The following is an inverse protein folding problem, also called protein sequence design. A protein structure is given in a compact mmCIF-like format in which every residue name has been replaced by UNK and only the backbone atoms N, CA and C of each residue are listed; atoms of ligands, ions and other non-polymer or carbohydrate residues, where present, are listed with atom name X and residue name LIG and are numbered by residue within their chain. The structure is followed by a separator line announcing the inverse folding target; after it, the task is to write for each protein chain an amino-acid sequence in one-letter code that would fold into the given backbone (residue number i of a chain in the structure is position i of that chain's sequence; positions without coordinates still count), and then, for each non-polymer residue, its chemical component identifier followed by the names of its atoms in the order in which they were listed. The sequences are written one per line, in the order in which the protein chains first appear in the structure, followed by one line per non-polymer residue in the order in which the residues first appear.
data_IF_347425417702
#
_entry.id   IF_347425417702
#
_cell.length_a   1.000
_cell.length_b   1.000
_cell.length_c   1.000
_cell.angle_alpha   90.00
_cell.angle_beta   90.00
_cell.angle_gamma   90.00
#
_symmetry.space_group_name_H-M   'P 1'
#
loop_
_entity.id
_entity.type
_entity.pdbx_description
1 polymer ?
#
# COMPACT_ATOMS: atom_id res chain seq x y z
N UNK A 1 10.25 -0.88 33.29
CA UNK A 1 9.64 0.49 32.78
C UNK A 1 8.80 0.00 31.76
N UNK A 2 7.53 1.13 31.84
CA UNK A 2 6.47 0.52 30.87
C UNK A 2 7.06 0.97 29.43
N UNK A 3 6.12 0.87 27.83
CA UNK A 3 6.75 1.46 26.98
C UNK A 3 5.60 2.96 26.93
N UNK A 4 5.86 3.70 26.72
CA UNK A 4 4.47 5.23 25.73
C UNK A 4 4.03 4.58 25.34
N UNK A 5 2.54 4.63 25.39
CA UNK A 5 1.61 4.29 24.40
C UNK A 5 1.29 5.67 23.70
N UNK A 6 0.62 5.85 22.40
CA UNK A 6 0.09 6.95 21.62
C UNK A 6 -0.02 8.25 22.03
N UNK A 7 -1.60 7.94 23.29
CA UNK A 7 -1.40 8.74 24.06
C UNK A 7 -0.38 9.75 25.28
N UNK A 8 0.60 8.95 25.41
CA UNK A 8 1.88 9.45 26.02
C UNK A 8 2.78 10.17 24.87
N UNK A 9 3.11 10.09 24.01
CA UNK A 9 3.78 10.66 23.29
C UNK A 9 2.91 11.84 22.38
N UNK A 10 1.38 11.71 22.55
CA UNK A 10 0.91 12.64 21.60
C UNK A 10 0.77 13.87 22.51
N UNK A 11 1.19 13.52 24.03
CA UNK A 11 0.91 14.72 25.49
C UNK A 11 2.48 15.68 25.05
N UNK A 12 3.71 14.74 25.35
CA UNK A 12 4.62 15.06 25.09
C UNK A 12 5.16 15.74 23.84
N UNK A 13 4.31 15.39 22.80
CA UNK A 13 4.61 16.83 21.52
C UNK A 13 3.66 17.63 21.85
N UNK A 14 2.52 17.78 22.62
CA UNK A 14 1.63 18.83 22.75
C UNK A 14 2.62 20.23 23.88
N UNK A 15 3.24 19.11 24.68
CA UNK A 15 4.23 19.99 25.47
C UNK A 15 5.42 20.62 25.09
N UNK A 16 6.20 19.87 23.87
CA UNK A 16 7.48 20.05 23.08
C UNK A 16 6.53 21.63 22.53
N UNK A 17 5.42 21.67 21.75
CA UNK A 17 5.19 22.32 20.65
C UNK A 17 4.71 23.75 21.60
N UNK A 18 4.35 23.71 22.82
CA UNK A 18 3.99 25.32 23.97
C UNK A 18 4.98 25.53 24.26
N UNK A 19 5.93 24.55 24.60
CA UNK A 19 7.66 25.25 24.85
C UNK A 19 8.12 26.02 23.92
N UNK A 20 8.02 25.51 22.67
CA UNK A 20 8.39 26.11 21.31
C UNK A 20 8.03 27.02 20.96
N UNK A 21 6.32 27.43 21.28
CA UNK A 21 5.95 28.72 21.14
C UNK A 21 5.90 30.09 22.15
N UNK A 22 6.51 29.42 23.07
CA UNK A 22 6.97 30.31 24.61
C UNK A 22 8.46 30.83 23.89
N UNK A 23 9.17 30.30 23.66
CA UNK A 23 10.63 30.19 23.07
C UNK A 23 10.48 31.07 21.87
N UNK A 24 9.60 31.00 21.14
CA UNK A 24 9.20 31.91 20.45
C UNK A 24 10.27 31.48 18.75
N UNK A 25 10.26 29.70 18.81
CA UNK A 25 11.02 29.00 17.72
C UNK A 25 9.92 28.24 16.87
N UNK A 26 9.88 28.66 15.78
CA UNK A 26 9.02 28.87 14.79
C UNK A 26 9.60 27.19 13.63
N UNK A 27 10.88 27.19 14.09
CA UNK A 27 11.13 25.55 13.20
C UNK A 27 10.89 24.48 14.34
N UNK A 28 10.70 24.50 15.30
CA UNK A 28 10.42 23.63 16.65
C UNK A 28 9.12 23.46 16.91
N UNK A 29 8.46 24.74 16.40
CA UNK A 29 6.91 24.35 16.16
C UNK A 29 6.03 23.57 15.38
N UNK A 30 6.57 23.96 13.99
CA UNK A 30 6.88 22.65 12.67
C UNK A 30 6.98 21.28 12.77
N UNK A 31 8.25 21.20 13.08
CA UNK A 31 8.79 20.15 13.55
C UNK A 31 7.72 19.26 14.48
N UNK A 32 7.39 19.39 15.59
CA UNK A 32 6.29 19.17 16.62
C UNK A 32 4.71 19.10 16.02
N UNK A 33 4.90 19.93 14.92
CA UNK A 33 3.31 19.43 14.45
C UNK A 33 3.35 18.79 13.28
N UNK A 34 4.07 18.78 12.50
CA UNK A 34 4.25 17.67 11.42
C UNK A 34 4.85 16.04 12.33
N UNK A 35 5.27 15.51 13.24
CA UNK A 35 5.16 14.96 14.02
C UNK A 35 4.10 14.45 14.87
N UNK A 36 3.39 15.11 14.48
CA UNK A 36 1.20 14.92 15.56
C UNK A 36 0.76 14.48 13.92
N UNK A 37 0.84 14.77 13.11
CA UNK A 37 0.10 14.78 11.96
C UNK A 37 0.58 13.22 11.48
N UNK A 38 2.10 13.16 11.66
CA UNK A 38 2.57 11.51 11.21
C UNK A 38 1.98 10.20 12.04
N UNK A 39 1.97 10.77 13.38
CA UNK A 39 1.23 9.65 14.63
C UNK A 39 0.08 9.77 13.94
N UNK A 40 -0.68 10.70 13.51
CA UNK A 40 -1.86 10.59 14.17
C UNK A 40 -2.11 10.12 12.20
N UNK A 41 -1.36 9.59 11.38
CA UNK A 41 -1.80 9.48 9.98
C UNK A 41 -2.19 10.06 8.97
N UNK A 42 -2.28 11.75 9.64
CA UNK A 42 -3.16 13.04 8.92
C UNK A 42 -1.99 13.07 7.70
N UNK A 43 -0.74 12.97 7.48
CA UNK A 43 0.29 12.93 6.12
C UNK A 43 0.15 11.87 5.27
N UNK A 44 -0.36 10.77 5.98
CA UNK A 44 -0.98 9.08 4.64
C UNK A 44 -1.54 10.40 3.67
N UNK A 45 -1.36 9.99 2.30
CA UNK A 45 -1.80 10.50 0.72
C UNK A 45 -3.12 9.38 1.31
N UNK A 46 -4.11 10.22 1.19
CA UNK A 46 -6.09 9.57 1.12
C UNK A 46 -5.64 8.97 -0.60
N UNK A 47 -5.35 7.52 -0.06
CA UNK A 47 -5.47 6.32 -1.07
C UNK A 47 -7.16 6.50 -1.24
N UNK A 48 -7.58 7.41 -2.14
CA UNK A 48 -9.11 7.47 -2.58
C UNK A 48 -9.07 6.39 -3.91
N UNK A 49 -9.72 5.35 -3.19
CA UNK A 49 -9.48 4.07 -3.95
C UNK A 49 -9.17 3.81 -4.71
N UNK A 50 -8.25 3.64 -5.48
CA UNK A 50 -7.81 3.37 -6.90
C UNK A 50 -8.17 1.93 -7.11
N UNK A 51 -9.75 2.19 -7.31
CA UNK A 51 -10.51 0.94 -8.10
C UNK A 51 -9.86 -0.25 -7.73
N UNK A 52 -10.78 -1.10 -6.79
CA UNK A 52 -10.09 -2.52 -5.63
C UNK A 52 -11.09 -3.34 -6.88
N UNK A 53 -11.18 -2.89 -8.45
CA UNK A 53 -12.08 -3.59 -9.30
C UNK A 53 -10.87 -3.99 -10.19
N UNK A 54 -9.62 -3.70 -10.45
CA UNK A 54 -8.87 -3.86 -10.98
C UNK A 54 -7.65 -4.04 -10.55
N UNK A 55 -7.82 -4.77 -9.39
CA UNK A 55 -6.18 -5.75 -8.75
C UNK A 55 -6.37 -6.98 -9.16
N UNK A 56 -6.02 -7.14 -10.71
CA UNK A 56 -5.82 -8.62 -10.88
C UNK A 56 -5.01 -9.66 -10.12
N UNK A 57 -6.10 -10.75 -9.14
CA UNK A 57 -4.72 -11.43 -8.31
C UNK A 57 -3.71 -11.92 -9.22
N UNK A 58 -2.46 -12.41 -8.05
CA UNK A 58 -1.59 -13.28 -8.98
C UNK A 58 -2.48 -14.44 -9.40
N UNK A 59 -3.40 -14.90 -8.73
CA UNK A 59 -4.24 -16.37 -8.73
C UNK A 59 -5.06 -16.15 -10.11
N UNK A 60 -5.69 -15.41 -10.62
CA UNK A 60 -6.03 -14.98 -11.82
C UNK A 60 -5.22 -14.86 -13.16
N UNK A 61 -4.03 -14.61 -12.74
CA UNK A 61 -3.08 -14.11 -14.14
C UNK A 61 -2.76 -15.72 -14.04
N UNK A 62 -2.37 -16.59 -12.75
CA UNK A 62 -2.00 -17.97 -13.47
C UNK A 62 -3.25 -18.86 -13.82
N UNK A 63 -4.17 -18.15 -13.38
CA UNK A 63 -5.78 -19.34 -14.15
C UNK A 63 -5.77 -18.93 -16.02
N UNK A 64 -5.79 -17.61 -16.40
CA UNK A 64 -5.35 -16.83 -17.89
C UNK A 64 -4.03 -17.74 -18.23
N UNK A 65 -2.85 -17.80 -17.55
CA UNK A 65 -2.11 -18.34 -18.50
C UNK A 65 -2.25 -19.87 -18.48
N UNK A 66 -2.59 -20.76 -17.55
CA UNK A 66 -3.02 -22.12 -17.50
C UNK A 66 -3.83 -22.80 -18.88
N UNK A 67 -5.17 -21.77 -18.96
CA UNK A 67 -6.17 -21.30 -19.95
C UNK A 67 -5.10 -21.43 -21.21
N UNK A 68 -4.69 -20.61 -21.45
CA UNK A 68 -4.04 -20.55 -22.82
C UNK A 68 -2.97 -21.24 -23.24
N UNK A 69 -2.31 -22.39 -22.26
CA UNK A 69 -1.42 -23.51 -22.35
C UNK A 69 -2.36 -24.16 -22.67
N UNK A 70 -3.44 -24.45 -22.33
CA UNK A 70 -4.78 -25.61 -22.54
C UNK A 70 -5.29 -25.43 -24.18
N UNK A 71 -5.11 -24.57 -24.37
CA UNK A 71 -6.42 -23.93 -25.46
C UNK A 71 -4.84 -24.20 -27.14
N UNK A 72 -3.55 -23.64 -26.57
CA UNK A 72 -2.36 -23.95 -27.28
C UNK A 72 -2.11 -25.77 -27.56
N UNK A 73 -1.86 -26.43 -26.27
CA UNK A 73 -1.52 -27.81 -26.78
C UNK A 73 -3.08 -28.15 -27.50
N UNK A 74 -4.14 -28.49 -27.08
CA UNK A 74 -5.44 -28.80 -27.98
C UNK A 74 -5.77 -28.03 -28.91
N UNK A 75 -4.82 -27.29 -30.05
CA UNK A 75 -4.52 -26.47 -30.94
C UNK A 75 -3.46 -27.36 -31.73
N UNK A 76 -2.23 -27.67 -31.14
CA UNK A 76 -1.24 -28.29 -31.50
C UNK A 76 -1.69 -29.89 -31.90
N UNK A 77 -2.28 -30.35 -30.96
CA UNK A 77 -2.81 -31.65 -31.45
C UNK A 77 -3.58 -31.85 -32.43
N UNK A 78 -4.57 -30.72 -32.56
CA UNK A 78 -5.47 -30.97 -33.77
C UNK A 78 -4.45 -30.95 -35.56
N UNK A 79 -3.45 -29.80 -35.14
CA UNK A 79 -2.51 -29.75 -36.28
C UNK A 79 -1.21 -31.22 -36.75
N UNK A 80 -1.49 -32.05 -35.63
CA UNK A 80 -0.70 -33.24 -35.57
C UNK A 80 -1.60 -34.31 -36.53
N UNK A 81 -3.05 -34.64 -35.69
CA UNK A 81 -4.08 -35.34 -36.33
C UNK A 81 -3.83 -34.99 -37.79
N UNK A 82 -4.35 -33.65 -38.53
CA UNK A 82 -4.69 -33.24 -39.65
C UNK A 82 -3.16 -33.48 -40.50
N UNK A 83 -2.07 -33.49 -39.95
CA UNK A 83 -0.79 -33.58 -40.71
C UNK A 83 -0.13 -34.95 -40.96
N UNK A 84 -0.73 -35.78 -39.98
CA UNK A 84 -1.08 -37.48 -40.24
C UNK A 84 -1.81 -38.10 -41.15
N UNK A 85 -3.27 -37.06 -41.36
CA UNK A 85 -4.15 -37.97 -42.56
C UNK A 85 -3.82 -37.39 -43.82
N UNK A 86 -2.36 -37.01 -43.96
CA UNK A 86 -1.99 -36.52 -45.45
C UNK A 86 -0.73 -37.19 -45.99
#
# INVERSE_FOLDING_TARGET
MRLPDLNDLMQDLQLAKQIAIDERNPNAVVIATMSQAKLLSLDRPVIKDVVADDVTTLNDLISEIVSDKQKRAAFNERLEYVRNEY
#
